data_IF_786222842389
#
_entry.id   IF_786222842389
#
_cell.length_a   1.000
_cell.length_b   1.000
_cell.length_c   1.000
_cell.angle_alpha   90.00
_cell.angle_beta   90.00
_cell.angle_gamma   90.00
#
_symmetry.space_group_name_H-M   'P 1'
#
loop_
_entity.id
_entity.type
_entity.pdbx_description
1 polymer ?
#
# COMPACT_ATOMS: atom_id res chain seq x y z
N UNK A 1 20.70 0.49 -4.15
CA UNK A 1 19.89 0.00 -4.68
C UNK A 1 18.90 -0.83 -3.46
N UNK A 2 17.70 -0.70 -3.38
CA UNK A 2 16.49 -1.04 -2.40
C UNK A 2 16.93 -2.88 -2.66
N UNK A 3 16.92 -3.20 -3.56
CA UNK A 3 17.13 -5.13 -4.13
C UNK A 3 17.76 -5.49 -3.05
N UNK A 4 19.12 -4.98 -2.25
CA UNK A 4 19.87 -5.31 -1.45
C UNK A 4 19.44 -5.64 -0.44
N UNK A 5 18.69 -4.90 -0.07
CA UNK A 5 17.72 -4.59 1.49
C UNK A 5 16.41 -5.39 1.81
N UNK A 6 16.18 -6.52 0.25
CA UNK A 6 14.98 -7.13 0.29
C UNK A 6 13.88 -6.33 0.56
N UNK A 7 13.96 -4.95 -0.07
CA UNK A 7 12.60 -4.19 -0.13
C UNK A 7 12.26 -3.87 -1.43
N UNK A 8 11.17 -2.84 -2.12
CA UNK A 8 11.00 -2.42 -2.98
C UNK A 8 11.20 -0.61 -2.87
N UNK A 9 11.54 -0.26 -4.07
CA UNK A 9 11.93 0.94 -3.71
C UNK A 9 10.66 1.84 -3.37
N UNK A 10 11.05 3.36 -3.40
CA UNK A 10 10.34 4.13 -2.61
C UNK A 10 8.94 4.13 -3.62
N UNK A 11 7.82 4.55 -3.77
CA UNK A 11 6.72 4.61 -4.41
C UNK A 11 6.03 3.64 -4.92
N UNK A 12 5.49 3.99 -6.11
CA UNK A 12 4.94 3.07 -7.15
C UNK A 12 5.88 1.62 -7.49
N UNK A 13 4.77 0.44 -6.99
CA UNK A 13 5.73 -0.90 -8.24
C UNK A 13 5.01 -0.67 -9.09
N UNK A 14 5.44 -1.35 -10.35
CA UNK A 14 4.94 -1.39 -11.84
C UNK A 14 3.64 -2.38 -12.11
N UNK A 15 2.56 -1.96 -12.40
CA UNK A 15 1.90 -3.17 -12.79
C UNK A 15 1.04 -2.94 -11.47
N UNK A 16 0.68 -1.91 -10.78
CA UNK A 16 -0.12 -1.88 -9.47
C UNK A 16 -1.59 -0.71 -9.64
N UNK A 17 -2.13 -1.45 -9.08
CA UNK A 17 -3.70 -0.37 -8.96
C UNK A 17 -3.83 -0.39 -7.85
N UNK A 18 -3.66 1.36 -7.41
CA UNK A 18 -4.51 1.84 -6.37
C UNK A 18 -5.78 2.93 -6.56
N UNK A 19 -6.51 2.19 -5.99
CA UNK A 19 -7.85 3.23 -5.74
C UNK A 19 -8.29 3.63 -4.80
N UNK A 20 -9.11 4.71 -4.40
CA UNK A 20 -9.41 4.94 -2.83
C UNK A 20 -8.26 4.96 -2.11
N UNK A 21 -7.30 5.20 -2.04
CA UNK A 21 -5.97 5.01 -1.05
C UNK A 21 -5.22 6.57 -0.64
N UNK A 22 -4.53 6.94 0.48
CA UNK A 22 -4.15 7.49 0.57
C UNK A 22 -2.40 6.73 0.57
N UNK A 23 -1.66 7.48 0.35
CA UNK A 23 -0.07 7.17 0.01
C UNK A 23 1.01 8.00 0.52
N UNK A 24 1.19 7.86 2.10
CA UNK A 24 2.20 8.46 2.73
C UNK A 24 3.48 8.36 1.93
N UNK A 25 4.29 9.61 2.18
CA UNK A 25 5.69 10.05 1.86
C UNK A 25 6.88 8.66 1.99
N UNK A 26 7.30 8.16 1.29
CA UNK A 26 8.67 7.37 1.29
C UNK A 26 7.70 6.04 1.85
N UNK A 27 6.16 5.82 1.38
CA UNK A 27 6.14 4.33 1.25
C UNK A 27 6.34 3.36 0.28
N UNK A 28 6.74 1.99 0.29
CA UNK A 28 7.21 1.37 -0.58
C UNK A 28 6.15 0.62 -0.94
N UNK A 29 5.55 0.32 -2.29
CA UNK A 29 4.88 -0.46 -2.90
C UNK A 29 5.58 -1.49 -4.34
N UNK A 30 5.63 -2.68 -3.40
CA UNK A 30 5.88 -3.71 -4.41
C UNK A 30 5.29 -3.56 -5.60
N UNK A 31 5.31 -4.47 -6.30
CA UNK A 31 5.57 -4.72 -7.69
C UNK A 31 3.86 -5.73 -8.00
N UNK A 32 3.16 -5.32 -8.81
CA UNK A 32 1.55 -5.72 -8.71
C UNK A 32 0.36 -5.67 -7.86
N UNK A 33 0.89 -5.03 -6.87
CA UNK A 33 0.17 -4.68 -5.36
C UNK A 33 -1.16 -3.92 -6.14
N UNK A 34 -2.68 -4.47 -5.82
CA UNK A 34 -3.77 -4.05 -5.97
C UNK A 34 -4.12 -3.24 -4.14
N UNK A 35 -4.32 -2.27 -4.22
CA UNK A 35 -5.05 -1.29 -3.61
C UNK A 35 -6.69 -1.14 -3.73
N UNK A 36 -7.73 -1.65 -3.44
CA UNK A 36 -9.02 -1.23 -3.37
C UNK A 36 -9.55 -1.24 -2.49
N UNK A 37 -11.17 -0.06 -1.92
CA UNK A 37 -11.95 -0.37 -1.20
C UNK A 37 -13.15 0.62 -1.61
N UNK A 38 -13.97 0.40 -0.67
CA UNK A 38 -15.16 1.09 -1.09
C UNK A 38 -16.22 1.23 0.61
N UNK A 39 -17.09 2.58 0.45
CA UNK A 39 -16.99 2.90 1.60
C UNK A 39 -18.22 1.84 2.16
N UNK A 40 -18.43 1.01 2.25
CA UNK A 40 -19.06 -0.34 3.04
C UNK A 40 -18.16 -1.03 3.52
N UNK A 41 -16.33 -1.08 3.26
CA UNK A 41 -15.82 -1.68 4.15
C UNK A 41 -15.65 -1.51 5.67
N UNK A 42 -15.16 -2.52 6.24
CA UNK A 42 -15.09 -2.27 7.93
C UNK A 42 -13.81 -1.68 8.22
N UNK A 43 -13.53 -1.26 8.90
CA UNK A 43 -12.39 -0.11 9.44
C UNK A 43 -11.50 -1.42 9.75
N UNK A 44 -10.56 -1.34 9.42
CA UNK A 44 -9.59 -2.71 9.72
C UNK A 44 -7.78 -1.76 10.07
N UNK A 45 -7.10 -2.13 11.25
CA UNK A 45 -5.53 -1.86 11.14
C UNK A 45 -4.43 -2.64 11.49
N UNK A 46 -3.66 -2.54 10.17
CA UNK A 46 -3.14 -3.75 10.03
C UNK A 46 -1.56 -2.67 10.38
N UNK A 47 -0.28 -3.56 10.19
CA UNK A 47 1.30 -3.21 10.49
C UNK A 47 1.28 -1.68 9.52
N UNK A 48 0.67 -2.74 8.16
CA UNK A 48 1.67 -1.51 7.37
C UNK A 48 0.38 -0.26 6.67
N UNK A 49 -0.79 -0.39 6.51
CA UNK A 49 -2.12 0.21 6.13
C UNK A 49 -3.09 0.28 7.33
N UNK A 50 -4.11 1.35 7.11
CA UNK A 50 -5.41 1.32 7.72
C UNK A 50 -6.61 1.47 7.06
N UNK A 51 -7.53 0.69 7.15
CA UNK A 51 -8.94 1.05 6.53
C UNK A 51 -9.47 2.33 7.53
N UNK A 52 -9.74 3.09 6.82
CA UNK A 52 -10.52 4.49 7.72
C UNK A 52 -11.42 5.26 6.23
N UNK A 53 -12.80 4.93 7.37
CA UNK A 53 -14.23 5.73 6.19
C UNK A 53 -14.10 4.97 4.76
N UNK A 54 -13.73 3.86 4.45
CA UNK A 54 -13.37 3.37 3.00
C UNK A 54 -12.78 3.35 2.25
N UNK A 55 -11.39 4.29 2.90
CA UNK A 55 -10.21 4.95 2.52
C UNK A 55 -8.96 3.57 2.93
N UNK A 56 -8.32 3.47 1.93
CA UNK A 56 -6.29 2.78 2.49
C UNK A 56 -5.68 3.54 2.76
N UNK A 57 -5.52 3.55 4.06
CA UNK A 57 -4.22 4.63 3.89
C UNK A 57 -2.83 3.59 4.61
N UNK A 58 -1.97 4.08 3.67
CA UNK A 58 -0.20 3.59 3.79
C UNK A 58 0.43 4.19 4.49
N UNK A 59 0.53 4.30 5.75
CA UNK A 59 1.49 5.47 6.43
C UNK A 59 3.09 5.87 5.79
N UNK A 60 3.78 6.86 6.62
CA UNK A 60 4.54 6.81 5.86
C UNK A 60 6.09 5.97 5.88
N UNK A 61 6.74 5.89 5.48
CA UNK A 61 7.66 4.60 5.01
C UNK A 61 7.34 3.44 4.84
N UNK A 62 5.85 2.67 5.16
CA UNK A 62 5.22 1.50 5.24
C UNK A 62 5.65 0.86 3.91
N UNK A 63 5.96 -0.57 4.12
CA UNK A 63 5.99 -1.19 2.87
C UNK A 63 5.02 -2.25 2.69
N UNK A 64 4.75 -2.09 1.15
CA UNK A 64 3.53 -3.50 0.90
C UNK A 64 4.60 -4.05 0.03
N UNK A 65 4.60 -5.53 0.44
CA UNK A 65 5.31 -6.51 -0.42
C UNK A 65 4.41 -6.40 -2.07
N UNK A 66 5.41 -7.04 -2.64
CA UNK A 66 4.92 -7.26 -4.37
C UNK A 66 3.26 -8.50 -4.12
N UNK A 67 2.58 -8.05 -5.29
CA UNK A 67 0.73 -8.77 -5.39
C UNK A 67 0.57 -8.84 -4.07
N UNK A 68 0.57 -8.38 -3.34
CA UNK A 68 -0.58 -7.77 -2.35
C UNK A 68 -1.54 -7.23 -2.85
N UNK A 69 -3.28 -7.93 -2.21
CA UNK A 69 -3.95 -7.13 -2.76
C UNK A 69 -4.60 -6.71 -1.01
N UNK A 70 -5.12 -5.96 -1.17
CA UNK A 70 -5.76 -4.90 -0.06
C UNK A 70 -7.20 -4.90 -0.13
#
# INVERSE_FOLDING_TARGET
QNVRLSRPDIGIGYGCVIEDAIIDKNARIGRGVIIRSNIAREEEENENWVIKEGLVIVPKNAIIPDNTVI
#
